data_IF_092932630340
#
_entry.id   IF_092932630340
#
_cell.length_a   1.000
_cell.length_b   1.000
_cell.length_c   1.000
_cell.angle_alpha   90.00
_cell.angle_beta   90.00
_cell.angle_gamma   90.00
#
_symmetry.space_group_name_H-M   'P 1'
#
loop_
_entity.id
_entity.type
_entity.pdbx_description
1 polymer ?
#
# COMPACT_ATOMS: atom_id res chain seq x y z
N UNK A 1 -8.30 -23.98 0.22
CA UNK A 1 -9.06 -22.45 -0.10
C UNK A 1 -9.55 -21.71 1.20
N UNK A 2 -8.97 -20.52 1.41
CA UNK A 2 -9.10 -19.22 2.35
C UNK A 2 -10.61 -18.83 2.61
N UNK A 3 -11.01 -19.25 3.21
CA UNK A 3 -12.57 -18.43 3.41
C UNK A 3 -12.47 -16.98 4.37
N UNK A 4 -13.42 -16.48 3.17
CA UNK A 4 -13.59 -15.22 4.44
C UNK A 4 -14.56 -15.29 5.56
N UNK A 5 -14.36 -15.42 6.76
CA UNK A 5 -14.87 -15.27 7.59
C UNK A 5 -15.71 -14.00 8.29
N UNK A 6 -15.26 -12.95 8.16
CA UNK A 6 -15.42 -11.45 8.75
C UNK A 6 -13.97 -10.28 7.86
N UNK A 7 -14.61 -9.17 8.44
CA UNK A 7 -13.76 -8.18 8.05
C UNK A 7 -12.18 -8.18 8.87
N UNK A 8 -11.38 -7.62 8.75
CA UNK A 8 -10.21 -7.82 9.68
C UNK A 8 -10.79 -6.30 10.39
N UNK A 9 -10.32 -5.88 12.04
CA UNK A 9 -10.85 -4.78 12.52
C UNK A 9 -10.00 -4.18 12.78
N UNK A 10 -8.66 -4.45 12.91
CA UNK A 10 -7.03 -3.81 13.41
C UNK A 10 -6.35 -4.26 12.45
N UNK A 11 -5.02 -3.43 12.96
CA UNK A 11 -3.70 -4.01 12.77
C UNK A 11 -2.96 -4.96 13.46
N UNK A 12 -3.40 -5.48 14.50
CA UNK A 12 -3.21 -6.43 15.34
C UNK A 12 -3.68 -8.07 14.59
N UNK A 13 -4.85 -7.71 14.27
CA UNK A 13 -5.78 -8.82 13.92
C UNK A 13 -5.15 -9.29 12.18
N UNK A 14 -4.89 -8.23 11.79
CA UNK A 14 -4.24 -8.37 10.22
C UNK A 14 -2.51 -8.81 10.54
N UNK A 15 -1.76 -8.80 11.77
CA UNK A 15 -0.66 -8.94 11.92
C UNK A 15 -0.34 -10.50 12.31
N UNK A 16 -1.73 -11.03 12.98
CA UNK A 16 -1.78 -12.56 13.32
C UNK A 16 -2.17 -13.48 11.92
N UNK A 17 -2.82 -12.73 11.45
CA UNK A 17 -3.00 -13.67 9.97
C UNK A 17 -1.82 -13.57 8.90
N UNK A 18 -0.83 -12.65 9.31
CA UNK A 18 0.54 -12.30 8.44
C UNK A 18 1.79 -13.06 8.92
N UNK A 19 1.18 -13.45 10.48
CA UNK A 19 1.80 -14.30 11.15
C UNK A 19 1.99 -15.76 10.68
N UNK A 20 0.74 -15.98 10.48
CA UNK A 20 0.07 -17.58 10.09
C UNK A 20 0.61 -18.00 8.48
N UNK A 21 0.56 -16.88 8.18
CA UNK A 21 1.23 -17.05 6.65
C UNK A 21 2.92 -17.79 6.96
N UNK A 22 3.79 -16.42 7.58
CA UNK A 22 5.32 -16.75 7.04
C UNK A 22 5.24 -18.37 8.26
N UNK A 23 4.58 -18.40 9.42
CA UNK A 23 4.62 -19.84 9.60
C UNK A 23 4.49 -21.11 8.88
N UNK A 24 3.27 -20.98 7.74
CA UNK A 24 2.46 -21.97 7.69
C UNK A 24 4.06 -22.19 6.27
N UNK A 25 4.22 -20.96 5.74
CA UNK A 25 5.06 -21.09 4.62
C UNK A 25 6.75 -20.76 5.03
N UNK A 26 7.13 -21.95 6.15
CA UNK A 26 7.88 -21.39 7.53
C UNK A 26 9.06 -20.41 6.70
N UNK A 27 8.89 -19.57 6.57
CA UNK A 27 9.97 -18.38 6.63
C UNK A 27 10.54 -17.57 8.06
N UNK A 28 11.51 -17.58 7.94
CA UNK A 28 12.23 -17.79 9.16
C UNK A 28 12.89 -16.40 9.02
N UNK A 29 13.09 -15.98 7.84
CA UNK A 29 13.92 -14.69 7.25
C UNK A 29 13.62 -14.86 6.36
N UNK A 30 12.96 -13.09 5.69
CA UNK A 30 12.81 -13.02 4.69
C UNK A 30 12.88 -11.54 4.05
N UNK A 31 13.11 -11.51 2.77
CA UNK A 31 12.90 -10.09 2.00
C UNK A 31 11.67 -9.57 2.21
N UNK A 32 11.19 -8.21 2.79
CA UNK A 32 9.62 -7.43 2.61
C UNK A 32 10.16 -6.77 2.04
N UNK A 33 8.91 -6.32 0.51
CA UNK A 33 8.89 -5.51 -0.21
C UNK A 33 7.23 -5.10 -0.25
N UNK A 34 7.57 -3.93 -0.15
CA UNK A 34 6.11 -3.14 0.07
C UNK A 34 5.90 -2.09 -0.71
N UNK A 35 4.92 -1.76 -1.85
CA UNK A 35 4.63 -0.43 -2.60
C UNK A 35 3.26 0.43 -2.35
N UNK A 36 3.75 1.10 -2.44
CA UNK A 36 2.55 2.32 -2.18
C UNK A 36 1.74 1.84 -0.49
N UNK A 37 0.84 2.25 -0.12
CA UNK A 37 0.14 1.64 0.86
C UNK A 37 1.06 0.40 1.26
N UNK A 38 1.13 -1.21 0.83
CA UNK A 38 1.83 -1.93 1.04
C UNK A 38 3.57 -1.34 1.78
N UNK A 39 4.00 -0.31 1.67
CA UNK A 39 5.06 0.72 1.76
C UNK A 39 4.88 0.62 3.74
N UNK A 40 4.06 1.03 3.64
CA UNK A 40 3.35 1.61 5.04
C UNK A 40 3.20 0.04 6.07
N UNK A 41 2.67 -0.78 5.55
CA UNK A 41 2.04 -1.94 6.26
C UNK A 41 4.00 -2.74 6.06
N UNK A 42 4.82 -2.66 5.10
CA UNK A 42 6.00 -3.54 5.48
C UNK A 42 6.64 -2.78 6.55
N UNK A 43 6.70 -1.16 6.94
CA UNK A 43 7.21 -1.03 7.87
C UNK A 43 6.57 -1.70 9.17
N UNK A 44 4.97 -1.38 9.13
CA UNK A 44 4.40 -2.17 10.29
C UNK A 44 5.11 -3.52 10.69
N UNK A 45 4.88 -4.40 9.43
CA UNK A 45 4.98 -5.79 9.92
C UNK A 45 6.92 -6.07 10.23
N UNK A 46 7.75 -5.13 9.55
CA UNK A 46 9.32 -4.82 10.05
C UNK A 46 9.61 -4.25 11.49
N UNK A 47 8.11 -3.74 11.96
CA UNK A 47 8.55 -3.02 13.82
C UNK A 47 8.56 -4.15 14.39
N UNK A 48 6.86 -4.98 14.09
CA UNK A 48 6.58 -5.89 15.20
C UNK A 48 7.57 -7.34 14.78
N UNK A 49 8.02 -8.38 14.01
CA UNK A 49 8.85 -8.95 13.61
C UNK A 49 9.95 -8.65 12.94
N UNK A 50 10.59 -7.51 13.77
CA UNK A 50 12.42 -7.52 12.92
C UNK A 50 13.40 -9.00 13.11
N UNK A 51 13.33 -9.96 14.01
CA UNK A 51 13.87 -10.96 13.96
C UNK A 51 14.00 -11.87 12.34
N UNK A 52 12.79 -11.57 11.89
CA UNK A 52 12.42 -12.42 10.93
C UNK A 52 12.57 -11.65 9.81
N UNK A 53 12.88 -10.26 9.49
CA UNK A 53 13.24 -9.19 8.39
C UNK A 53 14.65 -9.11 8.04
N UNK A 54 15.15 -9.41 7.32
CA UNK A 54 16.09 -9.63 5.97
C UNK A 54 16.33 -8.21 5.85
N UNK A 55 15.85 -7.48 5.04
CA UNK A 55 16.30 -6.46 4.74
C UNK A 55 14.51 -6.12 4.42
N UNK A 56 14.55 -4.62 3.56
CA UNK A 56 13.27 -3.86 3.30
C UNK A 56 13.37 -3.33 1.93
N UNK A 57 12.28 -3.46 0.88
CA UNK A 57 12.20 -2.59 -0.44
C UNK A 57 10.98 -1.84 -0.30
N UNK A 58 11.18 -0.58 -0.36
CA UNK A 58 10.04 0.07 -0.42
C UNK A 58 9.89 0.99 -1.10
N UNK A 59 9.13 1.16 -2.22
CA UNK A 59 8.14 1.41 -3.38
C UNK A 59 7.64 2.80 -3.44
N UNK A 60 7.55 4.32 -3.27
CA UNK A 60 6.63 4.98 -3.26
C UNK A 60 6.23 4.41 -2.31
N UNK A 61 6.38 4.29 -0.66
CA UNK A 61 5.54 4.03 0.37
C UNK A 61 4.67 5.28 0.73
N UNK A 62 3.40 4.31 0.90
CA UNK A 62 2.18 5.72 1.42
C UNK A 62 2.64 6.44 3.08
N UNK A 63 2.22 7.43 3.13
CA UNK A 63 1.87 7.80 4.58
C UNK A 63 2.88 7.22 5.25
N UNK A 64 4.33 6.79 5.25
CA UNK A 64 4.94 6.08 5.75
C UNK A 64 5.72 7.10 6.53
N UNK A 65 6.61 8.42 6.06
CA UNK A 65 7.11 9.10 6.65
C UNK A 65 6.96 10.49 6.52
N UNK A 66 5.51 10.73 5.61
CA UNK A 66 4.78 12.25 6.34
C UNK A 66 3.37 11.94 5.69
N UNK A 67 2.83 12.78 5.85
CA UNK A 67 1.34 12.92 4.92
C UNK A 67 0.89 12.74 4.09
N UNK A 68 -0.04 12.88 3.37
CA UNK A 68 -0.22 12.67 1.84
C UNK A 68 -0.59 13.88 1.68
N UNK A 69 -0.02 15.54 0.49
CA UNK A 69 -0.71 16.26 0.11
C UNK A 69 -1.92 16.14 -0.20
N UNK A 70 -3.31 16.49 0.21
CA UNK A 70 -4.30 16.34 -0.70
C UNK A 70 -4.22 17.56 -2.51
N UNK A 71 -3.49 17.13 -2.93
CA UNK A 71 -3.44 17.73 -4.66
C UNK A 71 -4.27 17.18 -5.27
N UNK A 72 -5.12 17.90 -6.07
CA UNK A 72 -5.42 17.91 -7.65
C UNK A 72 -6.03 16.17 -8.13
N UNK A 73 -4.79 15.61 -8.32
CA UNK A 73 -4.43 14.15 -8.64
C UNK A 73 -5.00 13.10 -7.53
N UNK A 74 -4.45 13.09 -6.01
CA UNK A 74 -5.00 12.34 -4.67
C UNK A 74 -6.70 12.55 -5.04
N UNK A 75 -7.42 14.11 -5.21
CA UNK A 75 -8.52 14.58 -4.79
C UNK A 75 -9.54 13.64 -6.04
N UNK A 76 -8.84 13.51 -7.21
CA UNK A 76 -9.34 12.83 -8.45
C UNK A 76 -9.86 10.89 -7.88
N UNK A 77 -8.54 10.36 -7.44
CA UNK A 77 -8.60 8.95 -6.88
C UNK A 77 -9.21 8.77 -6.32
N UNK A 78 -9.37 9.67 -5.08
CA UNK A 78 -9.82 9.48 -3.60
C UNK A 78 -11.78 9.45 -4.08
N UNK A 79 -12.33 10.50 -5.01
CA UNK A 79 -13.62 11.04 -5.81
C UNK A 79 -13.63 9.42 -6.70
N UNK A 80 -12.93 9.22 -7.64
CA UNK A 80 -12.92 8.05 -7.85
C UNK A 80 -13.55 6.62 -7.55
N UNK A 81 -12.71 6.39 -6.41
CA UNK A 81 -12.66 5.39 -5.18
C UNK A 81 -14.12 5.58 -4.61
N UNK A 82 -14.67 6.57 -4.17
CA UNK A 82 -16.05 6.73 -3.75
C UNK A 82 -16.92 6.90 -4.67
N UNK A 83 -17.25 7.12 -5.91
CA UNK A 83 -17.95 7.32 -6.48
C UNK A 83 -17.39 7.10 -8.13
N UNK A 84 -16.99 5.18 -8.11
CA UNK A 84 -16.41 4.66 -9.73
C UNK A 84 -17.31 5.30 -11.05
N UNK A 85 -16.95 6.37 -11.68
CA UNK A 85 -17.52 7.16 -13.00
C UNK A 85 -17.03 5.99 -14.18
N UNK A 86 -17.30 5.61 -15.16
CA UNK A 86 -16.32 5.09 -16.48
C UNK A 86 -15.68 6.06 -17.08
N UNK A 87 -15.86 7.19 -17.47
CA UNK A 87 -15.16 8.52 -17.80
C UNK A 87 -14.30 9.24 -17.18
N UNK A 88 -13.93 8.39 -15.81
CA UNK A 88 -12.85 9.19 -15.23
C UNK A 88 -11.64 8.22 -14.84
N UNK A 89 -12.08 7.35 -15.22
CA UNK A 89 -11.01 5.86 -15.37
C UNK A 89 -9.66 6.04 -15.70
N UNK A 90 -9.69 6.54 -17.14
CA UNK A 90 -8.83 7.15 -17.92
C UNK A 90 -7.56 7.99 -17.33
N UNK A 91 -8.50 9.02 -16.81
CA UNK A 91 -7.63 10.06 -15.91
C UNK A 91 -7.02 9.79 -14.49
N UNK A 92 -7.47 8.71 -13.80
CA UNK A 92 -7.21 8.33 -12.38
C UNK A 92 -6.02 6.94 -12.97
N UNK A 93 -6.44 6.62 -14.15
CA UNK A 93 -5.10 5.78 -14.55
C UNK A 93 -4.06 6.22 -15.21
N UNK A 94 -3.57 7.95 -15.45
CA UNK A 94 -2.82 8.93 -15.82
C UNK A 94 -1.72 9.33 -14.59
N UNK A 95 -3.05 9.07 -13.64
CA UNK A 95 -1.77 9.11 -11.89
C UNK A 95 -0.84 8.22 -12.06
N UNK A 96 -1.19 6.73 -12.59
CA UNK A 96 -0.78 5.60 -11.99
C UNK A 96 0.45 5.05 -12.90
N UNK A 97 0.42 5.77 -14.21
CA UNK A 97 0.94 5.25 -15.45
C UNK A 97 1.25 6.41 -16.42
N UNK A 98 2.47 6.43 -16.76
CA UNK A 98 2.68 7.47 -17.84
C UNK A 98 2.41 7.11 -19.17
N UNK A 99 1.66 6.06 -19.72
CA UNK A 99 1.76 5.99 -21.00
C UNK A 99 0.31 4.99 -20.65
N UNK A 100 -0.86 5.23 -20.38
CA UNK A 100 -2.22 4.63 -20.05
C UNK A 100 -2.36 3.97 -21.34
N UNK A 101 -2.48 4.08 -22.76
CA UNK A 101 -3.06 3.93 -23.86
C UNK A 101 -1.72 2.20 -24.11
N UNK A 102 -1.07 2.16 -23.63
CA UNK A 102 -0.47 0.77 -23.40
C UNK A 102 -1.09 -0.32 -22.81
N UNK A 103 -1.92 0.10 -21.84
CA UNK A 103 -2.11 -0.94 -20.51
C UNK A 103 -3.93 -2.08 -21.27
N UNK A 104 -3.32 -3.33 -21.21
CA UNK A 104 -3.99 -3.97 -21.69
C UNK A 104 -5.85 -4.01 -21.36
N UNK A 105 -6.82 -3.83 -22.14
CA UNK A 105 -8.28 -3.29 -21.73
C UNK A 105 -8.88 -4.75 -20.88
N UNK A 106 -8.39 -5.34 -20.66
CA UNK A 106 -8.82 -6.45 -19.91
C UNK A 106 -8.42 -6.46 -18.61
N UNK A 107 -6.96 -5.30 -18.56
CA UNK A 107 -7.22 -4.95 -17.09
C UNK A 107 -7.80 -3.76 -16.16
N UNK A 108 -7.89 -2.41 -17.50
CA UNK A 108 -8.46 -1.41 -17.37
C UNK A 108 -9.78 -2.16 -16.87
N UNK A 109 -10.62 -3.11 -17.67
CA UNK A 109 -11.74 -3.55 -17.20
C UNK A 109 -11.79 -4.33 -16.22
N UNK A 110 -10.86 -4.98 -15.61
CA UNK A 110 -10.63 -5.87 -14.57
C UNK A 110 -10.70 -4.95 -13.19
N UNK A 111 -9.97 -3.51 -13.09
CA UNK A 111 -9.65 -2.45 -12.21
C UNK A 111 -11.28 -1.79 -12.23
N UNK A 112 -11.51 -1.52 -12.99
CA UNK A 112 -13.40 -0.59 -12.70
C UNK A 112 -14.28 -1.77 -12.48
N UNK A 113 -14.30 -2.87 -12.38
CA UNK A 113 -15.35 -3.59 -11.96
C UNK A 113 -15.00 -3.88 -10.77
N UNK A 114 -13.22 -3.97 -9.98
CA UNK A 114 -12.86 -4.53 -8.60
C UNK A 114 -12.96 -3.05 -7.66
N UNK A 115 -12.97 -2.02 -8.79
CA UNK A 115 -13.07 -0.55 -7.34
C UNK A 115 -14.78 -0.37 -7.25
N UNK A 116 -15.30 -0.69 -8.17
CA UNK A 116 -16.87 -0.73 -7.90
C UNK A 116 -16.98 -1.51 -6.95
N UNK A 117 -16.73 -2.56 -6.77
CA UNK A 117 -16.80 -4.04 -5.92
C UNK A 117 -16.15 -3.67 -4.62
N UNK A 118 -15.35 -2.91 -4.44
CA UNK A 118 -14.48 -2.44 -3.24
C UNK A 118 -15.13 -2.09 -2.30
N UNK A 119 -14.95 -2.35 -0.38
CA UNK A 119 -15.25 -1.69 0.11
C UNK A 119 -14.43 -1.18 0.63
N UNK A 120 -14.52 0.29 1.26
CA UNK A 120 -13.53 1.08 1.77
C UNK A 120 -13.00 0.31 3.40
N UNK A 121 -12.16 -0.03 3.14
CA UNK A 121 -11.50 -0.73 4.43
C UNK A 121 -11.06 0.68 5.28
N UNK A 122 -11.62 0.76 6.29
CA UNK A 122 -11.22 1.47 7.42
C UNK A 122 -9.66 1.47 7.93
N UNK A 123 -8.59 0.27 7.60
CA UNK A 123 -7.54 0.33 7.97
C UNK A 123 -6.67 1.55 7.39
N UNK A 124 -7.31 1.83 5.93
CA UNK A 124 -7.03 3.62 5.60
C UNK A 124 -6.96 4.04 6.45
N UNK A 125 -7.91 4.79 7.52
CA UNK A 125 -7.91 5.71 8.36
C UNK A 125 -6.65 5.51 9.51
N UNK A 126 -6.11 4.21 9.37
CA UNK A 126 -5.26 3.77 10.91
C UNK A 126 -3.84 4.55 10.22
N UNK A 127 -3.70 4.66 8.90
CA UNK A 127 -2.21 5.18 8.07
C UNK A 127 -2.27 6.48 8.70
N UNK A 128 -0.86 6.22 9.49
CA UNK A 128 -0.13 7.86 9.80
C UNK A 128 0.70 7.67 9.27
N UNK A 129 1.62 8.69 9.62
CA UNK A 129 3.73 8.73 9.58
C UNK A 129 3.96 7.99 10.64
N UNK A 130 5.29 7.43 10.58
CA UNK A 130 5.67 6.65 11.53
C UNK A 130 6.72 7.37 12.15
N UNK A 131 6.85 7.86 13.57
CA UNK A 131 8.22 8.32 14.13
C UNK A 131 9.73 8.34 13.65
N UNK A 132 10.12 8.86 14.26
CA UNK A 132 11.66 8.92 13.69
C UNK A 132 12.01 7.76 14.54
N UNK A 133 11.58 7.90 16.05
CA UNK A 133 11.96 6.74 17.00
C UNK A 133 11.15 5.15 16.19
N UNK A 134 10.03 5.29 16.14
CA UNK A 134 10.26 3.83 15.17
C UNK A 134 10.92 3.54 14.29
N UNK A 135 10.83 4.34 13.31
CA UNK A 135 11.96 4.38 12.19
C UNK A 135 13.73 3.80 12.40
N UNK A 136 14.37 4.58 13.10
CA UNK A 136 15.21 4.01 13.60
C UNK A 136 15.69 3.09 14.86
N UNK A 137 14.22 2.40 15.15
CA UNK A 137 13.98 1.10 15.89
C UNK A 137 14.23 -0.05 14.63
N UNK A 138 14.29 0.31 13.51
CA UNK A 138 14.55 -0.51 12.46
C UNK A 138 16.20 -0.89 12.05
N UNK A 139 16.61 -2.23 12.19
CA UNK A 139 18.28 -2.26 12.29
C UNK A 139 18.44 -3.22 11.13
N UNK A 140 17.50 -3.31 10.36
CA UNK A 140 17.92 -4.21 8.86
C UNK A 140 18.11 -3.14 7.95
N UNK A 141 18.84 -3.58 6.71
CA UNK A 141 19.21 -2.51 5.91
C UNK A 141 17.39 -2.26 5.05
N UNK A 142 17.43 -1.40 4.78
CA UNK A 142 16.40 -0.67 3.78
C UNK A 142 16.66 -0.20 2.15
N UNK A 143 16.10 -0.54 1.56
CA UNK A 143 16.25 0.31 0.46
C UNK A 143 14.64 0.92 -0.24
N UNK A 144 14.97 2.42 0.07
CA UNK A 144 13.89 3.35 -0.50
C UNK A 144 14.23 3.81 -2.15
N UNK A 145 13.03 4.10 -2.89
CA UNK A 145 12.82 4.41 -3.99
C UNK A 145 11.18 4.63 -4.43
N UNK A 146 11.89 6.38 -4.41
CA UNK A 146 10.82 7.47 -4.54
C UNK A 146 11.00 7.89 -5.93
N UNK A 147 9.66 8.36 -7.06
CA UNK A 147 9.84 8.90 -8.34
C UNK A 147 10.12 10.55 -8.06
N UNK A 148 10.72 10.75 -8.81
CA UNK A 148 10.97 12.01 -8.99
C UNK A 148 9.54 12.84 -9.35
N UNK A 149 8.55 12.64 -9.95
CA UNK A 149 7.12 12.83 -10.07
C UNK A 149 6.29 12.24 -9.30
N UNK A 150 6.34 11.15 -8.22
CA UNK A 150 5.58 10.88 -7.18
C UNK A 150 4.84 11.63 -6.55
N UNK A 151 3.65 11.11 -6.69
CA UNK A 151 2.33 11.73 -6.55
C UNK A 151 2.37 11.49 -4.76
N UNK A 152 2.44 10.75 -4.12
CA UNK A 152 2.54 10.25 -2.56
C UNK A 152 3.85 10.66 -2.03
N UNK A 153 4.76 10.85 -1.87
CA UNK A 153 6.12 11.56 -1.50
C UNK A 153 6.69 12.39 -1.65
N UNK A 154 5.72 13.48 -2.54
CA UNK A 154 6.06 14.53 -2.89
C UNK A 154 5.85 16.12 -1.58
N UNK A 155 6.51 16.74 -1.53
CA UNK A 155 6.23 17.89 -0.70
C UNK A 155 5.70 18.84 -1.62
N UNK A 156 5.57 18.94 -3.02
CA UNK A 156 4.85 19.99 -3.66
C UNK A 156 3.44 20.02 -3.85
#
# INVERSE_FOLDING_TARGET
>A
KSQLEGEVKDMMEMMSWYNEIFDQLKLEKFTLIGASKGGWLAIYIALQQKARIKNIVLLSPAQTFMWINPGSEMLANLTYTLAPKRKRLHGVMETMSVDVDKIENSYIEQYSIATQKATFSKFILQMTPYSDNELKSLTMPVLLLIGDNDIINNEK
#
